data_IF_825852737039
#
_entry.id   IF_825852737039
#
_cell.length_a   1.000
_cell.length_b   1.000
_cell.length_c   1.000
_cell.angle_alpha   90.00
_cell.angle_beta   90.00
_cell.angle_gamma   90.00
#
_symmetry.space_group_name_H-M   'P 1'
#
loop_
_entity.id
_entity.type
_entity.pdbx_description
1 polymer ?
#
# COMPACT_ATOMS: atom_id res chain seq x y z
N UNK A 1 -65.74 9.49 12.56
CA UNK A 1 -64.57 8.67 13.85
C UNK A 1 -63.29 8.79 13.55
N UNK A 2 -62.63 10.69 13.52
CA UNK A 2 -61.98 10.64 15.04
C UNK A 2 -60.65 10.63 14.77
N UNK A 3 -59.28 11.53 14.81
CA UNK A 3 -58.82 12.19 15.03
C UNK A 3 -57.48 11.69 16.61
N UNK A 4 -56.43 11.93 17.03
CA UNK A 4 -56.07 13.64 16.70
C UNK A 4 -54.74 12.95 16.01
N UNK A 5 -53.38 14.13 15.28
CA UNK A 5 -53.87 15.70 15.53
C UNK A 5 -52.49 16.10 16.92
N UNK A 6 -51.07 16.15 17.03
CA UNK A 6 -50.71 17.11 17.59
C UNK A 6 -49.19 17.11 16.13
N UNK A 7 -48.59 18.15 16.02
CA UNK A 7 -47.96 19.48 16.59
C UNK A 7 -47.47 19.66 17.43
N UNK A 8 -46.10 20.78 17.23
CA UNK A 8 -45.40 21.56 16.85
C UNK A 8 -44.25 22.15 17.32
N UNK A 9 -43.55 22.97 15.75
CA UNK A 9 -42.89 23.85 15.67
C UNK A 9 -40.85 23.53 16.96
N UNK A 10 -39.94 23.90 16.28
CA UNK A 10 -39.19 25.41 16.22
C UNK A 10 -38.33 25.17 17.16
N UNK A 11 -36.94 25.48 17.67
CA UNK A 11 -36.22 25.84 18.22
C UNK A 11 -35.12 26.25 17.03
N UNK A 12 -35.57 27.70 16.35
CA UNK A 12 -34.87 28.03 15.94
C UNK A 12 -33.43 28.77 16.54
N UNK A 13 -32.56 29.81 15.82
CA UNK A 13 -31.51 30.22 16.14
C UNK A 13 -30.27 29.66 16.54
N UNK A 14 -28.82 29.88 16.15
CA UNK A 14 -28.47 31.02 15.21
C UNK A 14 -26.87 30.72 14.69
N UNK A 15 -27.13 31.55 13.50
CA UNK A 15 -25.57 31.76 13.11
C UNK A 15 -25.38 31.24 11.73
N UNK A 16 -25.75 31.73 10.84
CA UNK A 16 -24.81 32.12 9.14
C UNK A 16 -23.16 32.07 9.53
N UNK A 17 -22.83 31.37 8.54
CA UNK A 17 -21.98 31.77 7.77
C UNK A 17 -21.16 31.60 6.52
N UNK A 18 -21.41 31.90 5.81
CA UNK A 18 -21.41 32.30 4.33
C UNK A 18 -19.99 31.41 3.66
N UNK A 19 -20.17 31.60 2.59
CA UNK A 19 -19.21 31.29 1.70
C UNK A 19 -17.64 30.22 1.93
N UNK A 20 -17.61 29.13 1.34
CA UNK A 20 -16.42 28.10 1.04
C UNK A 20 -17.02 27.10 0.27
N UNK A 21 -16.99 26.62 -0.52
CA UNK A 21 -16.19 25.93 -1.82
C UNK A 21 -14.78 25.10 -1.61
N UNK A 22 -15.27 23.96 -1.93
CA UNK A 22 -14.50 22.81 -2.33
C UNK A 22 -14.86 21.26 -0.41
N UNK A 23 -15.42 20.73 -0.87
CA UNK A 23 -14.78 19.21 -0.19
C UNK A 23 -13.54 19.24 -0.95
N UNK A 24 -12.38 19.20 -0.19
CA UNK A 24 -11.30 18.66 -0.86
C UNK A 24 -11.32 16.79 -0.96
N UNK A 25 -10.98 16.35 -1.82
CA UNK A 25 -11.39 14.92 -2.42
C UNK A 25 -10.03 14.10 -1.55
N UNK A 26 -10.77 13.76 -0.26
CA UNK A 26 -9.91 12.72 0.59
C UNK A 26 -10.22 11.47 -0.17
N UNK A 27 -9.32 10.50 -0.47
CA UNK A 27 -8.01 10.21 -0.06
C UNK A 27 -6.37 10.01 -0.20
N UNK A 28 -5.71 10.37 0.62
CA UNK A 28 -4.75 9.23 0.75
C UNK A 28 -4.04 9.70 2.50
N UNK A 29 -4.55 8.49 3.09
CA UNK A 29 -3.59 8.35 4.31
C UNK A 29 -2.33 7.72 3.37
N UNK A 30 -1.04 8.17 3.40
CA UNK A 30 0.14 7.64 2.88
C UNK A 30 0.42 6.72 4.24
N UNK A 31 0.62 5.13 3.79
CA UNK A 31 0.56 4.70 4.71
C UNK A 31 2.34 5.14 4.82
N UNK A 32 2.39 4.50 6.92
CA UNK A 32 3.40 5.13 7.29
C UNK A 32 5.16 4.91 6.90
N UNK A 33 5.87 6.24 6.70
CA UNK A 33 7.31 5.78 6.71
C UNK A 33 7.15 4.92 7.73
N UNK A 34 8.14 3.21 7.87
CA UNK A 34 7.58 2.07 8.67
C UNK A 34 9.44 2.34 8.86
N UNK A 35 9.70 3.23 9.72
CA UNK A 35 10.92 3.61 10.25
C UNK A 35 11.36 1.76 11.28
N UNK A 36 11.27 0.91 10.12
CA UNK A 36 11.85 -0.17 9.90
C UNK A 36 13.93 -0.25 10.60
N UNK A 37 14.18 -0.79 11.51
CA UNK A 37 15.17 -1.20 11.39
C UNK A 37 16.29 -0.97 10.38
N UNK A 38 17.92 -1.23 10.18
CA UNK A 38 18.13 -1.27 8.72
C UNK A 38 18.18 -2.86 8.59
N UNK A 39 17.34 -3.21 8.33
CA UNK A 39 17.31 -4.76 7.55
C UNK A 39 18.29 -4.63 6.07
N UNK A 40 19.10 -5.59 6.26
CA UNK A 40 20.06 -6.10 4.98
C UNK A 40 19.09 -6.26 3.88
N UNK A 41 18.78 -5.16 2.82
CA UNK A 41 17.96 -5.90 1.68
C UNK A 41 19.13 -5.58 0.63
N UNK A 42 18.80 -6.73 0.02
CA UNK A 42 19.73 -7.40 -1.24
C UNK A 42 18.69 -7.05 -2.50
N UNK A 43 19.33 -6.15 -3.46
CA UNK A 43 18.62 -5.92 -4.31
C UNK A 43 19.45 -6.92 -5.90
N UNK A 44 18.43 -7.69 -6.38
CA UNK A 44 18.69 -7.97 -7.83
C UNK A 44 18.48 -7.34 -8.95
N UNK A 45 19.11 -7.70 -9.82
CA UNK A 45 19.10 -7.38 -11.24
C UNK A 45 18.32 -8.79 -12.03
N UNK A 46 17.35 -8.80 -12.42
CA UNK A 46 16.66 -9.61 -13.90
C UNK A 46 17.36 -9.18 -14.92
N UNK A 47 17.63 -10.15 -15.66
CA UNK A 47 18.85 -10.19 -17.47
C UNK A 47 17.31 -10.46 -18.39
N UNK A 48 16.67 -11.27 -17.98
CA UNK A 48 15.71 -11.77 -19.38
C UNK A 48 14.17 -10.74 -19.40
N UNK A 49 13.85 -10.45 -17.69
CA UNK A 49 12.26 -9.68 -17.87
C UNK A 49 12.85 -8.44 -17.20
N UNK A 50 11.74 -7.69 -17.40
CA UNK A 50 11.87 -6.12 -17.45
C UNK A 50 10.45 -6.30 -15.84
N UNK A 51 9.55 -7.25 -16.10
CA UNK A 51 8.93 -7.71 -14.70
C UNK A 51 8.16 -9.06 -14.85
N UNK A 52 8.33 -9.66 -13.79
CA UNK A 52 7.73 -10.96 -13.34
C UNK A 52 7.22 -11.21 -11.93
N UNK A 53 6.75 -12.02 -11.60
CA UNK A 53 6.53 -12.46 -10.11
C UNK A 53 7.23 -13.84 -10.01
N UNK A 54 8.11 -14.06 -8.78
CA UNK A 54 8.80 -15.32 -8.76
C UNK A 54 8.19 -16.14 -7.24
N UNK A 55 7.94 -17.22 -7.56
CA UNK A 55 7.14 -17.62 -6.41
C UNK A 55 8.14 -18.68 -5.42
N UNK A 56 8.31 -18.74 -4.24
CA UNK A 56 8.66 -18.44 -3.20
C UNK A 56 8.48 -20.29 -3.02
N UNK A 57 9.06 -21.45 -2.23
CA UNK A 57 8.64 -22.31 -2.46
C UNK A 57 7.77 -22.69 -1.00
N UNK A 58 7.98 -21.47 -0.63
CA UNK A 58 6.84 -21.64 0.73
C UNK A 58 5.77 -20.01 0.42
N UNK A 59 5.21 -20.66 -0.37
CA UNK A 59 3.93 -19.61 -1.47
C UNK A 59 4.02 -18.25 -1.22
N UNK A 60 5.36 -17.87 -0.45
CA UNK A 60 5.04 -16.30 -1.31
C UNK A 60 5.40 -16.08 -2.51
N UNK A 61 5.35 -14.38 -2.13
CA UNK A 61 5.72 -14.14 -3.74
C UNK A 61 6.92 -13.10 -4.03
N UNK A 62 7.82 -12.89 -4.57
CA UNK A 62 8.56 -11.50 -4.65
C UNK A 62 8.45 -11.20 -6.37
N UNK A 63 7.98 -9.79 -6.33
CA UNK A 63 7.87 -9.13 -7.39
C UNK A 63 9.11 -8.30 -8.27
N UNK A 64 9.32 -8.83 -9.28
CA UNK A 64 10.66 -8.24 -10.03
C UNK A 64 9.64 -7.32 -10.99
N UNK A 65 9.97 -5.74 -10.23
CA UNK A 65 9.44 -4.45 -11.13
C UNK A 65 10.72 -3.71 -11.35
N UNK A 66 10.48 -3.31 -12.85
CA UNK A 66 11.58 -2.90 -13.92
C UNK A 66 12.93 -3.29 -14.15
N UNK A 67 12.66 -4.81 -13.78
CA UNK A 67 13.71 -5.64 -13.93
C UNK A 67 14.41 -5.46 -12.62
N UNK A 68 13.79 -5.15 -11.42
CA UNK A 68 14.49 -5.09 -10.22
C UNK A 68 13.68 -6.02 -9.20
N UNK A 69 14.25 -6.98 -8.20
CA UNK A 69 13.40 -7.22 -7.50
C UNK A 69 14.65 -6.99 -5.76
N UNK A 70 13.61 -6.74 -4.59
CA UNK A 70 14.62 -6.83 -3.46
C UNK A 70 13.72 -7.48 -2.76
N UNK A 71 14.82 -8.33 -2.08
CA UNK A 71 14.41 -9.17 -0.61
C UNK A 71 15.34 -8.79 0.62
N UNK A 72 14.87 -8.88 1.28
CA UNK A 72 15.73 -9.15 2.55
C UNK A 72 16.69 -10.51 2.44
N UNK A 73 17.94 -9.91 3.46
CA UNK A 73 19.01 -10.78 3.14
C UNK A 73 18.78 -12.09 4.59
N UNK A 74 17.98 -11.43 5.23
CA UNK A 74 17.94 -12.21 6.45
C UNK A 74 16.93 -13.38 6.18
N UNK A 75 16.25 -13.36 4.73
CA UNK A 75 15.21 -14.10 4.23
C UNK A 75 15.58 -15.30 3.08
N UNK A 76 16.85 -16.17 4.54
CA UNK A 76 17.33 -17.61 3.40
C UNK A 76 16.39 -18.07 2.38
N UNK A 77 14.84 -18.08 1.99
CA UNK A 77 14.34 -18.97 1.05
C UNK A 77 14.29 -17.74 0.16
N UNK A 78 14.56 -17.34 0.27
CA UNK A 78 14.18 -15.34 -0.94
C UNK A 78 15.73 -15.12 -1.40
N UNK A 79 16.72 -15.06 -0.60
CA UNK A 79 17.94 -15.80 -0.79
C UNK A 79 18.42 -16.81 -1.78
N UNK A 80 18.61 -17.61 -1.30
CA UNK A 80 18.36 -18.79 -2.18
C UNK A 80 17.62 -19.60 -3.24
N UNK A 81 16.50 -18.76 -3.69
CA UNK A 81 15.38 -18.57 -4.80
C UNK A 81 16.17 -18.16 -5.78
N UNK A 82 16.05 -16.43 -5.23
CA UNK A 82 16.80 -15.27 -5.81
C UNK A 82 18.38 -16.48 -6.45
N UNK A 83 19.09 -16.63 -5.54
CA UNK A 83 20.49 -17.20 -6.58
C UNK A 83 20.63 -18.55 -7.06
N UNK A 84 19.46 -19.19 -7.18
CA UNK A 84 18.87 -20.25 -8.00
C UNK A 84 18.36 -19.82 -9.66
N UNK A 85 18.50 -18.96 -9.60
CA UNK A 85 17.91 -18.24 -11.12
C UNK A 85 19.05 -17.66 -11.76
N UNK A 86 20.12 -18.15 -12.27
CA UNK A 86 21.16 -17.70 -13.37
C UNK A 86 21.06 -16.17 -13.93
N UNK A 87 19.65 -16.15 -14.26
CA UNK A 87 19.14 -15.05 -14.36
C UNK A 87 19.34 -13.39 -13.70
N UNK A 88 19.42 -13.45 -12.89
CA UNK A 88 19.74 -12.96 -11.79
C UNK A 88 20.65 -12.89 -11.24
N UNK A 89 21.15 -11.83 -11.37
CA UNK A 89 22.85 -11.25 -10.63
C UNK A 89 21.89 -9.79 -9.77
N UNK A 90 22.83 -10.43 -8.36
CA UNK A 90 23.03 -9.44 -7.33
C UNK A 90 23.15 -7.93 -7.60
N UNK A 91 22.69 -6.78 -7.41
CA UNK A 91 22.79 -5.17 -7.31
C UNK A 91 23.46 -4.97 -6.06
N UNK A 92 24.66 -4.90 -5.54
CA UNK A 92 25.59 -4.49 -4.69
C UNK A 92 25.32 -3.01 -4.53
#
# INVERSE_FOLDING_TARGET
MATVKTDKTSGDELAVQSAQVMPAAAPVARPASSSASPVAVRTFRDRLYTSRTLILPDDRTLTVAKGIVTAQADDAVAMQCLSTHPDLEPLE
#
